data_IF_509686721209
#
_entry.id   IF_509686721209
#
_cell.length_a   1.000
_cell.length_b   1.000
_cell.length_c   1.000
_cell.angle_alpha   90.00
_cell.angle_beta   90.00
_cell.angle_gamma   90.00
#
_symmetry.space_group_name_H-M   'P 1'
#
loop_
_entity.id
_entity.type
_entity.pdbx_description
1 polymer ?
#
# COMPACT_ATOMS: atom_id res chain seq x y z
N UNK A 1 31.24 12.61 -35.03
CA UNK A 1 29.97 12.89 -35.15
C UNK A 1 29.79 12.88 -33.43
N UNK A 2 29.65 13.44 -33.07
CA UNK A 2 29.19 13.58 -31.70
C UNK A 2 27.84 12.96 -31.62
N UNK A 3 27.59 11.57 -31.19
CA UNK A 3 25.99 11.05 -30.86
C UNK A 3 24.89 11.92 -29.96
N UNK A 4 23.89 11.74 -31.09
CA UNK A 4 22.52 12.18 -30.10
C UNK A 4 22.60 11.77 -28.37
N UNK A 5 23.03 11.24 -27.88
CA UNK A 5 23.32 11.19 -26.54
C UNK A 5 24.02 12.01 -25.83
N UNK A 6 25.03 12.61 -26.57
CA UNK A 6 26.67 13.44 -25.80
C UNK A 6 25.86 14.78 -26.48
N UNK A 7 25.13 15.17 -27.59
CA UNK A 7 23.99 16.59 -27.85
C UNK A 7 23.39 16.90 -26.32
N UNK A 8 22.29 15.76 -26.03
CA UNK A 8 21.52 15.60 -25.23
C UNK A 8 21.95 16.05 -23.74
N UNK A 9 22.86 15.16 -23.75
CA UNK A 9 23.29 15.64 -22.52
C UNK A 9 24.36 16.97 -22.23
N UNK A 10 24.75 17.00 -22.78
CA UNK A 10 25.74 18.67 -22.80
C UNK A 10 24.52 19.61 -23.16
N UNK A 11 23.44 19.64 -23.63
CA UNK A 11 22.14 20.16 -24.05
C UNK A 11 21.86 20.49 -22.21
N UNK A 12 21.32 19.48 -21.42
CA UNK A 12 21.18 19.39 -20.12
C UNK A 12 22.10 20.05 -19.20
N UNK A 13 23.39 19.72 -19.49
CA UNK A 13 24.13 20.11 -18.63
C UNK A 13 24.59 21.97 -18.80
N UNK A 14 24.27 22.38 -19.70
CA UNK A 14 24.59 23.48 -20.00
C UNK A 14 23.47 24.72 -19.38
N UNK A 15 21.75 23.64 -19.30
CA UNK A 15 20.90 24.02 -19.13
C UNK A 15 20.71 24.42 -17.23
N UNK A 16 21.98 23.55 -16.57
CA UNK A 16 22.24 23.87 -15.40
C UNK A 16 22.80 24.93 -15.06
N UNK A 17 23.96 25.45 -15.56
CA UNK A 17 24.97 26.72 -15.92
C UNK A 17 24.51 27.76 -15.82
N UNK A 18 23.45 28.10 -14.94
CA UNK A 18 22.92 29.58 -14.54
C UNK A 18 21.68 29.58 -13.16
N UNK A 19 21.44 28.36 -12.99
CA UNK A 19 20.74 28.57 -11.80
C UNK A 19 21.33 28.16 -10.77
N UNK A 20 21.97 29.35 -9.64
CA UNK A 20 22.07 28.86 -8.23
C UNK A 20 21.48 27.70 -7.95
N UNK A 21 21.66 26.52 -7.31
CA UNK A 21 21.40 25.84 -6.89
C UNK A 21 21.39 26.61 -5.37
N UNK A 22 20.73 27.56 -4.56
CA UNK A 22 20.43 27.52 -3.41
C UNK A 22 20.44 26.25 -2.46
N UNK A 23 20.87 26.00 -1.59
CA UNK A 23 20.92 24.82 -1.15
C UNK A 23 20.04 25.41 0.02
N UNK A 24 19.40 26.20 0.38
CA UNK A 24 18.50 26.82 1.78
C UNK A 24 17.82 28.09 0.99
N UNK A 25 16.78 27.42 0.14
CA UNK A 25 15.60 28.58 0.56
C UNK A 25 14.92 27.66 1.55
N UNK A 26 14.75 28.46 2.67
CA UNK A 26 13.78 27.76 3.85
C UNK A 26 12.48 27.91 3.73
N UNK A 27 12.14 26.47 2.73
CA UNK A 27 10.86 26.14 2.31
C UNK A 27 10.27 26.83 3.46
N UNK A 28 8.82 27.35 3.71
CA UNK A 28 7.64 27.55 4.49
C UNK A 28 7.57 26.51 5.37
N UNK A 29 7.84 26.44 7.06
CA UNK A 29 7.34 25.27 7.36
C UNK A 29 5.92 25.21 7.14
N UNK A 30 5.20 24.18 7.00
CA UNK A 30 3.92 23.90 6.76
C UNK A 30 3.86 22.90 8.47
N UNK A 31 3.10 24.15 8.92
CA UNK A 31 2.39 23.23 10.23
C UNK A 31 1.76 21.97 10.10
N UNK A 32 2.83 21.13 11.26
CA UNK A 32 2.21 19.90 11.36
C UNK A 32 1.20 19.45 12.17
N UNK A 33 -0.32 19.13 12.06
CA UNK A 33 -1.46 19.31 12.64
C UNK A 33 -0.59 17.89 13.92
N UNK A 34 -0.77 18.67 15.35
CA UNK A 34 -0.78 17.35 16.38
C UNK A 34 -2.33 16.84 16.76
N UNK A 35 -2.51 15.63 16.15
CA UNK A 35 -3.29 14.76 16.23
C UNK A 35 -3.40 13.60 16.66
N UNK A 36 -3.86 13.79 18.13
CA UNK A 36 -4.04 12.50 18.89
C UNK A 36 -4.10 11.00 18.18
N UNK A 37 -3.55 9.92 18.32
CA UNK A 37 -3.86 8.70 17.82
C UNK A 37 -5.31 8.54 17.59
N UNK A 38 -6.63 8.73 18.49
CA UNK A 38 -7.81 8.57 18.01
C UNK A 38 -8.08 9.39 17.14
N UNK A 39 -7.73 10.62 17.06
CA UNK A 39 -8.12 11.65 15.88
C UNK A 39 -7.58 11.27 14.52
N UNK A 40 -6.19 11.10 14.67
CA UNK A 40 -5.51 10.07 13.38
C UNK A 40 -6.40 8.75 12.74
N UNK A 41 -6.61 8.30 13.74
CA UNK A 41 -7.17 6.84 13.00
C UNK A 41 -9.13 7.34 12.63
N UNK A 42 -9.82 8.38 13.11
CA UNK A 42 -10.98 8.60 13.25
C UNK A 42 -10.85 9.26 11.24
N UNK A 43 -9.52 10.51 11.37
CA UNK A 43 -9.71 11.02 9.82
C UNK A 43 -9.13 9.83 9.36
N UNK A 44 -8.54 9.14 9.71
CA UNK A 44 -8.16 7.82 8.22
C UNK A 44 -9.20 7.01 7.39
N UNK A 45 -10.22 6.79 8.99
CA UNK A 45 -11.45 6.00 8.33
C UNK A 45 -12.19 6.77 7.55
N UNK A 46 -12.53 8.05 7.92
CA UNK A 46 -13.37 8.53 7.03
C UNK A 46 -12.79 9.17 5.62
N UNK A 47 -12.03 9.70 5.45
CA UNK A 47 -11.24 9.68 4.11
C UNK A 47 -10.98 8.34 3.61
N UNK A 48 -10.99 7.33 4.15
CA UNK A 48 -10.59 5.64 3.44
C UNK A 48 -12.17 5.36 2.94
N UNK A 49 -13.18 5.44 3.75
CA UNK A 49 -14.77 4.70 3.48
C UNK A 49 -15.13 6.21 2.64
N UNK A 50 -14.77 6.61 2.42
CA UNK A 50 -15.69 8.19 1.68
C UNK A 50 -15.04 7.86 0.19
N UNK A 51 -13.97 6.86 -0.49
CA UNK A 51 -13.73 6.56 -1.39
C UNK A 51 -13.88 4.55 -1.61
N UNK A 52 -14.52 4.04 -0.78
CA UNK A 52 -15.21 2.88 -0.82
C UNK A 52 -14.41 1.97 -0.11
N UNK A 53 -13.13 1.89 0.83
CA UNK A 53 -12.28 1.54 1.39
C UNK A 53 -13.45 0.74 2.46
N UNK A 54 -13.40 -1.15 2.65
CA UNK A 54 -13.64 -1.02 3.82
C UNK A 54 -13.36 -1.78 4.87
N UNK A 55 -13.35 -1.16 6.03
CA UNK A 55 -12.17 -1.31 7.17
C UNK A 55 -12.88 -2.15 8.25
N UNK A 56 -12.00 -2.92 8.54
CA UNK A 56 -12.36 -3.71 9.97
C UNK A 56 -11.34 -3.85 11.11
N UNK A 57 -11.89 -2.83 12.22
CA UNK A 57 -10.90 -2.32 13.33
C UNK A 57 -11.00 -4.15 13.98
N UNK A 58 -9.61 -4.40 14.94
CA UNK A 58 -9.54 -5.65 15.65
C UNK A 58 -8.17 -5.58 16.15
N UNK A 59 -8.24 -6.45 17.18
CA UNK A 59 -7.36 -6.64 17.93
C UNK A 59 -6.09 -7.53 17.41
N UNK A 60 -4.78 -7.71 17.27
CA UNK A 60 -3.94 -8.59 17.08
C UNK A 60 -4.19 -10.43 17.10
N UNK A 61 -5.16 -10.82 18.17
CA UNK A 61 -5.91 -11.79 18.58
C UNK A 61 -6.85 -12.32 17.99
N UNK A 62 -7.59 -10.73 17.77
CA UNK A 62 -9.44 -11.18 17.05
C UNK A 62 -9.06 -11.08 15.92
N UNK A 63 -7.97 -10.95 14.91
CA UNK A 63 -7.42 -10.72 13.32
C UNK A 63 -8.06 -12.02 12.99
N UNK A 64 -7.61 -13.41 13.54
CA UNK A 64 -8.07 -14.33 12.58
C UNK A 64 -9.72 -14.77 12.52
N UNK A 65 -10.73 -14.46 13.20
CA UNK A 65 -12.06 -13.98 13.45
C UNK A 65 -12.45 -13.41 12.23
N UNK A 66 -12.13 -12.09 11.88
CA UNK A 66 -12.68 -10.99 11.64
C UNK A 66 -12.39 -11.34 9.70
N UNK A 67 -10.78 -11.63 9.79
CA UNK A 67 -10.13 -12.24 8.37
C UNK A 67 -11.48 -13.22 7.76
N UNK A 68 -11.48 -14.35 8.69
CA UNK A 68 -12.65 -15.48 8.05
C UNK A 68 -13.59 -15.03 7.59
N UNK A 69 -14.38 -14.11 8.55
CA UNK A 69 -15.93 -13.86 8.55
C UNK A 69 -15.79 -12.89 7.01
N UNK A 70 -14.56 -12.19 6.44
CA UNK A 70 -14.44 -11.28 5.32
C UNK A 70 -13.83 -12.20 4.37
N UNK A 71 -13.26 -13.37 4.63
CA UNK A 71 -13.58 -14.19 3.38
C UNK A 71 -14.13 -15.18 2.69
N UNK A 72 -14.97 -15.01 3.62
CA UNK A 72 -16.31 -15.91 3.56
C UNK A 72 -17.30 -15.14 3.13
N UNK A 73 -17.39 -13.41 3.52
CA UNK A 73 -18.54 -12.57 2.39
C UNK A 73 -18.12 -12.39 1.89
N UNK A 74 -16.74 -12.14 1.38
CA UNK A 74 -16.04 -11.89 -0.27
C UNK A 74 -15.97 -12.84 -0.81
N UNK A 75 -16.12 -14.06 -0.52
CA UNK A 75 -16.02 -15.59 -1.21
C UNK A 75 -14.54 -15.48 -2.05
N UNK A 76 -13.35 -15.43 -0.90
CA UNK A 76 -11.90 -15.47 -1.35
C UNK A 76 -11.85 -17.05 -1.45
N UNK A 77 -11.69 -17.52 -2.48
CA UNK A 77 -10.94 -19.00 -2.77
C UNK A 77 -9.71 -19.41 -2.95
N UNK A 78 -8.82 -18.26 -3.30
CA UNK A 78 -7.38 -18.49 -2.79
C UNK A 78 -6.83 -16.74 -2.50
N UNK A 79 -5.70 -16.98 -2.15
CA UNK A 79 -5.20 -15.90 -1.52
C UNK A 79 -3.82 -15.59 -1.37
N UNK A 80 -2.77 -14.95 -2.61
CA UNK A 80 -1.27 -14.81 -2.52
C UNK A 80 -0.88 -13.46 -1.32
N UNK A 81 0.05 -13.90 -0.75
CA UNK A 81 0.64 -13.63 0.45
C UNK A 81 2.13 -13.75 0.13
N UNK A 82 2.98 -12.98 0.99
CA UNK A 82 4.48 -12.60 1.54
C UNK A 82 5.04 -14.05 2.33
N UNK A 83 5.55 -14.90 2.31
CA UNK A 83 5.66 -16.39 2.70
C UNK A 83 6.38 -15.90 4.84
N UNK A 84 7.55 -15.41 4.16
CA UNK A 84 8.27 -14.69 5.04
C UNK A 84 8.27 -13.66 6.18
N UNK A 85 6.72 -13.29 5.93
CA UNK A 85 6.41 -12.01 6.37
C UNK A 85 5.54 -12.15 7.61
N UNK A 86 5.47 -11.61 9.05
CA UNK A 86 4.73 -11.85 9.96
C UNK A 86 3.19 -12.55 9.96
N UNK A 87 2.71 -11.66 9.19
CA UNK A 87 1.20 -11.99 8.62
C UNK A 87 1.56 -13.09 7.65
N UNK A 88 2.07 -13.56 7.06
CA UNK A 88 1.92 -14.86 6.41
C UNK A 88 2.48 -16.37 6.96
N UNK A 89 3.39 -15.64 8.19
CA UNK A 89 3.46 -16.76 9.57
C UNK A 89 2.11 -16.86 10.04
N UNK A 90 1.43 -15.61 10.70
CA UNK A 90 0.11 -15.82 11.16
C UNK A 90 -0.48 -16.64 10.41
N UNK A 91 -0.85 -16.15 8.83
CA UNK A 91 -2.13 -16.87 8.19
C UNK A 91 -1.44 -18.67 7.46
N UNK A 92 -0.59 -19.02 8.05
CA UNK A 92 0.31 -20.31 7.82
C UNK A 92 -0.30 -21.36 9.38
N UNK A 93 -0.16 -20.28 10.12
CA UNK A 93 -0.33 -20.61 11.68
C UNK A 93 -2.01 -21.12 11.76
N UNK A 94 -2.57 -20.06 11.05
CA UNK A 94 -4.35 -20.32 11.28
C UNK A 94 -4.91 -21.48 10.00
N UNK A 95 -4.21 -21.46 9.47
CA UNK A 95 -4.70 -22.61 8.31
C UNK A 95 -4.21 -23.58 9.09
N UNK A 96 -3.32 -23.85 9.85
CA UNK A 96 -2.98 -25.57 10.44
C UNK A 96 -3.85 -25.79 11.75
N UNK A 97 -4.60 -25.04 12.23
CA UNK A 97 -5.11 -24.52 13.67
C UNK A 97 -6.67 -24.54 13.27
N UNK A 98 -7.22 -23.57 12.30
CA UNK A 98 -9.11 -24.07 11.72
C UNK A 98 -9.84 -25.00 10.49
N UNK A 99 -10.61 -24.34 10.43
CA UNK A 99 -11.68 -25.42 9.44
C UNK A 99 -11.05 -25.33 8.22
N UNK A 100 -11.25 -26.59 7.40
CA UNK A 100 -10.57 -26.36 6.26
C UNK A 100 -11.67 -25.77 5.16
N UNK A 101 -12.45 -24.55 5.66
CA UNK A 101 -12.86 -23.30 4.72
C UNK A 101 -12.11 -22.25 5.25
N UNK A 102 -10.69 -22.20 4.61
CA UNK A 102 -9.69 -21.45 5.02
C UNK A 102 -9.49 -21.32 3.91
N UNK A 103 -9.09 -19.94 2.63
CA UNK A 103 -8.64 -19.87 1.08
C UNK A 103 -7.29 -20.96 1.15
N UNK A 104 -7.26 -20.96 0.04
CA UNK A 104 -5.93 -21.89 -0.78
C UNK A 104 -5.13 -20.53 -0.42
N UNK A 105 -4.33 -20.75 0.47
CA UNK A 105 -3.18 -19.87 0.66
C UNK A 105 -1.71 -19.82 -0.48
N UNK A 106 -1.37 -19.30 -1.23
CA UNK A 106 -0.76 -19.01 -2.11
C UNK A 106 0.65 -18.53 -1.72
N UNK A 107 1.50 -18.97 -1.38
CA UNK A 107 2.62 -18.23 -1.04
C UNK A 107 3.67 -17.20 -2.18
N UNK A 108 3.63 -16.32 -2.14
CA UNK A 108 4.78 -15.63 -3.25
C UNK A 108 6.64 -16.32 -2.82
N UNK A 109 6.69 -16.74 -4.10
CA UNK A 109 8.03 -17.48 -3.79
C UNK A 109 9.64 -17.41 -4.92
N UNK A 110 8.67 -16.79 -5.80
CA UNK A 110 9.22 -16.83 -7.47
C UNK A 110 9.85 -15.38 -7.69
N UNK A 111 10.48 -14.87 -9.07
CA UNK A 111 11.12 -13.94 -9.43
C UNK A 111 9.51 -13.37 -10.28
N UNK A 112 9.10 -12.11 -10.27
CA UNK A 112 8.06 -11.51 -10.81
C UNK A 112 7.41 -12.34 -12.00
N UNK A 113 8.35 -12.59 -12.42
CA UNK A 113 8.13 -12.74 -14.38
C UNK A 113 7.57 -14.55 -14.24
N UNK A 114 8.00 -15.23 -13.27
CA UNK A 114 7.51 -16.59 -13.04
C UNK A 114 5.65 -16.44 -12.11
N UNK A 115 5.70 -15.14 -11.99
CA UNK A 115 4.28 -15.20 -11.29
C UNK A 115 3.26 -14.70 -11.67
N UNK A 116 3.37 -14.46 -12.87
CA UNK A 116 2.09 -13.29 -13.65
C UNK A 116 0.97 -13.99 -13.43
N UNK A 117 0.88 -15.12 -14.24
CA UNK A 117 -0.29 -15.87 -14.27
C UNK A 117 -0.70 -16.05 -13.15
N UNK A 118 -0.30 -16.15 -11.71
CA UNK A 118 -0.84 -16.20 -10.31
C UNK A 118 -1.29 -15.03 -10.07
N UNK A 119 -0.58 -13.95 -10.06
CA UNK A 119 -0.86 -12.75 -9.77
C UNK A 119 -2.50 -12.41 -10.64
N UNK A 120 -2.58 -12.52 -12.27
CA UNK A 120 -3.49 -12.56 -12.55
C UNK A 120 -5.02 -13.39 -12.21
N UNK A 121 -4.23 -14.39 -11.72
CA UNK A 121 -5.62 -15.63 -11.43
C UNK A 121 -6.39 -15.47 -10.00
N UNK A 122 -5.52 -15.45 -8.58
CA UNK A 122 -5.60 -15.09 -7.51
C UNK A 122 -7.11 -14.01 -7.43
N UNK A 123 -7.64 -14.36 -6.51
CA UNK A 123 -9.13 -13.99 -5.80
C UNK A 123 -8.57 -12.41 -5.06
N UNK A 124 -7.59 -12.12 -4.00
CA UNK A 124 -7.03 -11.59 -3.52
C UNK A 124 -5.45 -11.37 -2.85
N UNK A 125 -5.04 -10.57 -3.19
CA UNK A 125 -4.05 -10.16 -2.28
C UNK A 125 -3.49 -9.97 -0.70
N UNK A 126 -2.43 -10.26 0.18
CA UNK A 126 -2.52 -9.93 1.25
C UNK A 126 -1.38 -8.75 1.39
N UNK A 127 -0.88 -7.62 2.17
CA UNK A 127 0.29 -6.89 2.33
C UNK A 127 0.01 -6.54 3.28
N UNK A 128 1.12 -6.07 4.04
CA UNK A 128 1.33 -5.49 5.50
C UNK A 128 1.42 -3.85 5.02
N UNK A 129 1.22 -2.94 6.04
CA UNK A 129 1.65 -1.22 5.38
C UNK A 129 2.59 -1.28 6.50
N UNK A 130 3.58 -0.29 6.05
CA UNK A 130 4.61 0.09 7.37
C UNK A 130 3.92 1.56 7.86
N UNK A 131 2.97 2.30 7.69
CA UNK A 131 1.90 3.07 7.86
C UNK A 131 1.13 3.43 7.49
N UNK A 132 0.35 4.72 7.86
CA UNK A 132 -1.18 5.43 6.80
C UNK A 132 -0.74 7.16 7.59
N UNK A 133 -1.34 7.37 6.02
CA UNK A 133 -1.46 9.17 6.61
C UNK A 133 -3.10 9.46 6.59
N UNK A 134 -3.17 10.44 8.04
CA UNK A 134 -4.48 10.49 8.36
C UNK A 134 -5.44 11.73 7.62
N UNK A 135 -4.24 12.34 7.26
CA UNK A 135 -4.87 13.85 5.85
C UNK A 135 -4.98 13.16 5.09
N UNK A 136 -4.84 12.70 4.23
CA UNK A 136 -5.20 11.62 2.90
C UNK A 136 -6.01 11.14 2.87
N UNK A 137 -5.73 9.85 4.00
CA UNK A 137 -6.84 8.64 4.13
C UNK A 137 -5.63 7.53 3.11
N UNK A 138 -4.17 7.84 3.12
CA UNK A 138 -3.51 6.70 2.32
C UNK A 138 -2.69 5.80 2.99
N UNK A 139 -2.50 4.59 2.86
CA UNK A 139 -1.97 3.53 3.12
C UNK A 139 -0.63 3.95 2.76
N UNK A 140 0.26 3.53 3.18
CA UNK A 140 1.69 3.75 2.77
C UNK A 140 2.49 2.16 2.66
N UNK A 141 2.80 1.78 1.94
CA UNK A 141 3.65 -0.11 1.68
C UNK A 141 4.70 0.60 1.08
N UNK A 142 5.72 -0.10 1.41
CA UNK A 142 7.39 -0.06 1.05
C UNK A 142 7.53 -1.32 0.54
N UNK A 143 7.17 -1.86 -0.62
CA UNK A 143 7.60 -3.03 -1.61
C UNK A 143 8.66 -3.47 -1.10
N UNK A 144 9.19 -4.80 -1.06
CA UNK A 144 10.16 -5.91 -1.08
C UNK A 144 10.02 -7.43 -2.14
N UNK A 145 10.96 -7.76 -1.90
CA UNK A 145 11.05 -9.48 -2.09
C UNK A 145 10.28 -10.24 -1.66
N UNK A 146 9.45 -9.95 -0.53
CA UNK A 146 8.55 -10.84 0.14
C UNK A 146 7.08 -10.50 -0.02
N UNK A 147 7.09 -9.03 -0.53
CA UNK A 147 5.58 -8.49 -0.67
C UNK A 147 6.16 -7.56 -1.57
N UNK A 148 5.96 -8.03 -3.24
CA UNK A 148 6.02 -7.05 -4.02
C UNK A 148 5.26 -6.30 -4.78
N UNK A 149 5.65 -4.85 -5.40
CA UNK A 149 4.73 -3.83 -5.71
C UNK A 149 3.42 -4.93 -6.25
N UNK A 150 3.47 -5.44 -7.00
CA UNK A 150 2.18 -5.74 -7.74
C UNK A 150 1.32 -6.77 -7.19
N UNK A 151 1.66 -7.43 -6.00
CA UNK A 151 0.69 -7.97 -4.81
C UNK A 151 -0.22 -7.12 -4.05
N UNK A 152 -0.54 -5.80 -4.35
CA UNK A 152 -1.50 -4.89 -3.93
C UNK A 152 -2.10 -4.04 -5.29
N UNK A 153 -1.63 -4.48 -6.08
CA UNK A 153 -1.89 -3.68 -7.65
C UNK A 153 -2.61 -4.50 -8.69
N UNK A 154 -2.36 -5.92 -8.85
CA UNK A 154 -2.74 -7.01 -9.78
C UNK A 154 -4.07 -7.61 -9.12
N UNK A 155 -4.56 -8.41 -8.06
CA UNK A 155 -5.23 -8.50 -7.32
C UNK A 155 -6.55 -8.35 -7.50
N UNK A 156 -7.79 -8.54 -7.51
CA UNK A 156 -8.84 -7.81 -7.78
C UNK A 156 -9.22 -7.41 -6.43
N UNK A 157 -8.66 -7.81 -5.00
CA UNK A 157 -9.44 -7.77 -3.74
C UNK A 157 -7.85 -7.14 -3.29
N UNK A 158 -7.79 -6.16 -2.76
CA UNK A 158 -5.83 -6.24 -1.93
C UNK A 158 -6.45 -5.93 -0.42
N UNK A 159 -5.88 -6.92 0.10
CA UNK A 159 -6.06 -6.85 1.70
C UNK A 159 -4.89 -5.87 2.31
N UNK A 160 -4.99 -5.39 3.05
CA UNK A 160 -3.43 -4.71 3.85
C UNK A 160 -4.08 -5.03 4.92
N UNK A 161 -3.00 -4.89 5.36
CA UNK A 161 -3.06 -4.49 7.60
C UNK A 161 -1.73 -3.42 7.91
N UNK A 162 -2.89 -2.79 8.74
CA UNK A 162 -2.23 -1.89 9.36
C UNK A 162 -1.99 -1.86 10.59
N UNK A 163 -0.67 -1.11 11.15
CA UNK A 163 -0.85 -1.23 12.75
C UNK A 163 -1.64 0.23 12.91
N UNK A 164 -2.49 0.51 14.09
CA UNK A 164 -3.18 2.17 14.38
C UNK A 164 -2.46 2.60 14.77
N UNK A 165 -1.06 2.20 15.65
CA UNK A 165 0.22 3.22 16.06
C UNK A 165 0.96 3.68 14.75
N UNK A 166 1.07 3.26 13.99
CA UNK A 166 1.75 3.57 12.72
C UNK A 166 0.80 4.77 11.67
N UNK A 167 -0.08 5.29 12.31
CA UNK A 167 -0.88 6.61 11.51
C UNK A 167 -0.29 7.59 11.81
N UNK A 168 0.56 8.20 10.66
CA UNK A 168 1.12 9.94 10.58
C UNK A 168 -0.14 10.74 10.40
N UNK A 169 0.45 12.10 11.06
CA UNK A 169 -0.53 13.10 10.57
C UNK A 169 -0.56 13.22 8.88
N UNK A 170 0.48 13.63 8.38
CA UNK A 170 0.99 14.05 7.21
C UNK A 170 2.08 13.37 6.69
N UNK A 171 2.15 13.46 5.14
CA UNK A 171 3.23 12.51 4.53
C UNK A 171 4.52 13.04 5.07
N UNK A 172 4.90 14.56 5.48
CA UNK A 172 5.86 15.27 5.97
C UNK A 172 6.47 14.45 7.36
N UNK A 173 5.74 14.30 7.84
CA UNK A 173 5.65 13.71 9.14
C UNK A 173 6.19 12.19 9.16
N UNK A 174 5.36 11.17 8.38
CA UNK A 174 5.90 9.91 7.94
C UNK A 174 7.60 9.69 6.99
N UNK A 175 7.89 10.49 6.29
CA UNK A 175 9.32 10.83 5.88
C UNK A 175 9.94 11.16 6.89
N UNK A 176 9.86 11.45 7.79
CA UNK A 176 11.13 12.19 9.24
C UNK A 176 10.69 11.07 9.89
N UNK A 177 9.53 9.93 10.33
CA UNK A 177 9.69 9.31 11.60
C UNK A 177 9.89 7.78 10.55
N UNK A 178 9.80 7.85 9.09
CA UNK A 178 10.10 6.52 8.46
C UNK A 178 11.79 6.46 8.46
N UNK A 179 12.34 7.83 8.22
CA UNK A 179 14.19 8.07 8.45
C UNK A 179 14.18 8.21 6.42
N UNK A 180 13.26 8.70 5.33
CA UNK A 180 13.40 8.73 4.34
C UNK A 180 14.67 9.82 3.63
N UNK A 181 14.80 10.40 4.66
CA UNK A 181 15.53 11.34 4.13
C UNK A 181 17.21 10.85 3.53
N UNK A 182 17.39 9.61 4.44
CA UNK A 182 18.73 9.27 3.86
C UNK A 182 18.84 7.68 4.19
N UNK A 183 18.84 6.76 3.77
CA UNK A 183 18.93 6.44 2.37
C UNK A 183 17.19 6.94 2.29
N UNK A 184 16.85 7.26 1.08
CA UNK A 184 15.54 7.43 0.55
C UNK A 184 15.26 5.98 -0.28
N UNK A 185 14.31 5.16 -0.46
CA UNK A 185 13.41 4.10 -0.59
C UNK A 185 13.00 4.35 -1.97
N UNK A 186 13.70 3.10 -2.68
CA UNK A 186 13.60 3.05 -4.11
C UNK A 186 11.93 3.37 -4.62
N UNK A 187 10.89 2.43 -3.82
CA UNK A 187 10.11 2.26 -4.00
C UNK A 187 8.95 2.47 -2.74
N UNK A 188 7.87 3.42 -2.84
CA UNK A 188 7.13 3.68 -1.80
C UNK A 188 5.59 3.35 -2.71
N UNK A 189 4.40 2.71 -1.88
CA UNK A 189 3.36 3.26 -2.41
C UNK A 189 2.79 3.81 -1.83
N UNK A 190 1.85 4.76 -2.09
CA UNK A 190 0.35 6.03 -1.13
C UNK A 190 -0.94 5.00 -1.82
N UNK A 191 -1.73 4.44 -1.39
CA UNK A 191 -2.83 3.57 -1.59
C UNK A 191 -3.61 4.34 -0.98
N UNK A 192 -4.91 5.12 -1.43
CA UNK A 192 -6.00 5.82 -0.67
C UNK A 192 -7.38 5.56 -0.86
N UNK A 193 -7.05 4.07 -1.45
CA UNK A 193 -8.94 3.84 -1.77
C UNK A 193 -8.50 2.48 -2.93
N UNK A 194 -9.52 1.81 -3.73
CA UNK A 194 -9.37 0.46 -4.83
C UNK A 194 -9.20 2.01 -6.12
N UNK A 195 -8.85 0.77 -6.92
CA UNK A 195 -8.38 1.60 -8.44
C UNK A 195 -9.57 2.02 -8.58
N UNK A 196 -9.71 3.07 -9.38
CA UNK A 196 -10.46 3.80 -9.54
C UNK A 196 -10.32 4.77 -11.59
N UNK A 197 -11.09 4.95 -12.66
CA UNK A 197 -10.61 5.35 -13.56
C UNK A 197 -11.69 6.08 -14.00
N UNK A 198 -12.01 7.15 -13.78
CA UNK A 198 -12.82 8.37 -14.89
C UNK A 198 -12.85 8.00 -16.32
N UNK A 199 -13.78 7.84 -16.96
CA UNK A 199 -13.98 7.59 -17.99
C UNK A 199 -13.94 9.08 -18.70
N UNK A 200 -14.15 9.66 -19.88
CA UNK A 200 -14.61 10.85 -20.92
C UNK A 200 -15.97 11.07 -20.77
N UNK A 201 -16.88 10.09 -20.44
CA UNK A 201 -18.43 10.30 -20.29
C UNK A 201 -18.90 10.74 -18.67
N UNK A 202 -17.60 10.80 -18.33
CA UNK A 202 -17.74 11.16 -16.53
C UNK A 202 -18.15 9.67 -15.30
N UNK A 203 -18.27 8.90 -15.99
CA UNK A 203 -18.40 7.64 -15.82
C UNK A 203 -17.27 7.11 -14.46
N UNK A 204 -17.44 6.98 -13.62
CA UNK A 204 -16.89 5.87 -12.34
C UNK A 204 -16.73 4.71 -12.62
N UNK A 205 -15.39 3.86 -13.05
CA UNK A 205 -14.91 2.54 -13.17
C UNK A 205 -13.97 2.18 -11.97
N UNK A 206 -14.45 0.94 -11.76
CA UNK A 206 -13.57 0.76 -10.49
C UNK A 206 -12.68 -0.61 -10.97
N UNK A 207 -11.45 -0.91 -10.94
CA UNK A 207 -10.87 -1.64 -10.78
C UNK A 207 -10.38 -2.36 -12.24
N UNK A 208 -10.32 -1.30 -13.16
CA UNK A 208 -9.56 -1.29 -14.73
C UNK A 208 -8.55 -1.57 -14.80
N UNK A 209 -7.47 -0.86 -13.41
CA UNK A 209 -6.11 -0.60 -13.50
C UNK A 209 -5.13 -1.16 -12.20
N UNK A 210 -6.11 -1.83 -11.43
CA UNK A 210 -5.96 -2.06 -9.79
C UNK A 210 -6.96 -2.68 -9.13
N UNK A 211 -7.16 -3.01 -8.18
CA UNK A 211 -7.84 -4.03 -7.30
C UNK A 211 -9.36 -2.98 -7.22
N UNK A 212 -10.19 -4.03 -7.36
CA UNK A 212 -11.48 -3.60 -7.20
C UNK A 212 -12.24 -3.01 -6.20
N UNK A 213 -11.78 -3.70 -5.05
CA UNK A 213 -11.64 -3.69 -3.52
C UNK A 213 -10.30 -3.46 -2.68
N UNK A 214 -10.92 -2.33 -1.72
CA UNK A 214 -9.85 -2.41 -0.85
C UNK A 214 -10.34 -2.42 0.85
N UNK A 215 -9.61 -3.54 1.16
CA UNK A 215 -10.17 -3.87 2.33
C UNK A 215 -8.81 -3.88 3.76
N UNK A 216 -9.20 -2.86 4.56
CA UNK A 216 -8.49 -2.62 5.47
C UNK A 216 -8.59 -3.37 6.72
N UNK A 217 -7.33 -4.18 7.20
CA UNK A 217 -7.81 -5.03 8.53
C UNK A 217 -7.00 -3.33 9.74
N UNK A 218 -7.40 -3.07 10.26
CA UNK A 218 -6.68 -1.81 11.20
C UNK A 218 -6.77 -2.42 12.74
N UNK A 219 -5.36 -2.95 12.87
CA UNK A 219 -4.65 -3.57 14.18
C UNK A 219 -4.89 -2.39 15.10
N UNK A 220 -5.62 -2.54 16.31
CA UNK A 220 -5.85 -1.74 17.53
C UNK A 220 -4.99 -2.26 18.95
#
# INVERSE_FOLDING_TARGET
MDSSRSQILNALRNSRTGIPFSESQDLPKIPVPEWDLVEKIERLKNRMEAVHTEIHECTEKGFGKIFREVIKQKKITNLLYGKKTNWGNKLEAMRQRGPKTTPELIPYQKKIEDCKETLFSVDAGLTKTIGAIAETGSLILKPDEQEPRLLSLVPPIHLAVLDSKRIYSTFSEAIREEGWSRPMPTNVLLISGPSKTADIEQTLVYGIHGPKQLILFLIC
#
